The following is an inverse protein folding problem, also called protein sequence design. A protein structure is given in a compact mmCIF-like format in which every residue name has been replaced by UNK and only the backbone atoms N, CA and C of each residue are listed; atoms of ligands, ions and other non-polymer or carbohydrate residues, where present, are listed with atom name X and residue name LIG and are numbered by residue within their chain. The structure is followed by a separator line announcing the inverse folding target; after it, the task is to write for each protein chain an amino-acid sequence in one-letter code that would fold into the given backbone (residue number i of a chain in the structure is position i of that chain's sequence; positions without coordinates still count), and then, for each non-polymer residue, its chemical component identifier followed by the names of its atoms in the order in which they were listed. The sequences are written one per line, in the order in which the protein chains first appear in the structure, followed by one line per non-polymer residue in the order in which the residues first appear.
data_IF_143214522302
#
_entry.id   IF_143214522302
#
_cell.length_a   1.000
_cell.length_b   1.000
_cell.length_c   1.000
_cell.angle_alpha   90.00
_cell.angle_beta   90.00
_cell.angle_gamma   90.00
#
_symmetry.space_group_name_H-M   'P 1'
#
loop_
_entity.id
_entity.type
_entity.pdbx_description
1 polymer ?
#
# COMPACT_ATOMS: atom_id res chain seq x y z
N UNK A 1 3.06 -38.54 5.61
CA UNK A 1 2.13 -37.46 5.27
C UNK A 1 2.88 -36.04 5.00
N UNK A 2 3.00 -35.62 4.18
CA UNK A 2 3.40 -34.49 3.49
C UNK A 2 3.34 -33.08 4.56
N UNK A 3 4.35 -32.60 5.19
CA UNK A 3 4.16 -31.33 5.64
C UNK A 3 3.44 -30.41 4.69
N UNK A 4 2.62 -29.63 5.11
CA UNK A 4 2.47 -28.11 3.85
C UNK A 4 3.19 -27.55 4.10
N UNK A 5 4.04 -27.15 2.89
CA UNK A 5 5.06 -26.66 2.16
C UNK A 5 5.07 -25.07 2.62
N UNK A 6 5.55 -24.42 2.92
CA UNK A 6 6.14 -23.08 3.38
C UNK A 6 5.61 -22.29 2.00
N UNK A 7 4.13 -21.49 1.53
CA UNK A 7 3.91 -20.81 0.70
C UNK A 7 4.70 -19.68 0.08
N UNK A 8 5.46 -19.32 -0.53
CA UNK A 8 5.65 -18.14 -0.81
C UNK A 8 4.45 -17.69 -1.66
N UNK A 9 4.54 -15.80 -1.02
CA UNK A 9 3.93 -14.89 -1.96
C UNK A 9 4.73 -13.73 -2.16
N UNK A 10 5.01 -13.05 -3.84
CA UNK A 10 5.40 -11.94 -3.89
C UNK A 10 3.94 -10.65 -3.84
N UNK A 11 4.66 -9.65 -3.39
CA UNK A 11 4.16 -8.39 -3.05
C UNK A 11 4.82 -6.70 -3.33
N UNK A 12 4.27 -6.23 -4.07
CA UNK A 12 4.64 -5.17 -5.11
C UNK A 12 4.12 -3.70 -4.42
N UNK A 13 2.75 -3.49 -3.53
CA UNK A 13 2.40 -2.69 -3.17
C UNK A 13 1.95 -2.75 -1.88
N UNK A 14 1.22 -3.70 -1.10
CA UNK A 14 0.96 -4.30 0.27
C UNK A 14 -0.12 -5.46 0.52
N UNK A 15 0.54 -5.54 2.35
CA UNK A 15 -0.15 -6.57 2.72
C UNK A 15 -1.49 -6.05 3.88
N UNK A 16 -2.57 -6.42 3.88
CA UNK A 16 -3.35 -6.06 4.52
C UNK A 16 -3.97 -7.45 5.53
N UNK A 17 -4.15 -7.06 6.69
CA UNK A 17 -4.70 -8.41 7.67
C UNK A 17 -5.51 -7.52 8.63
N UNK A 18 -6.83 -8.26 8.77
CA UNK A 18 -8.14 -8.23 9.43
C UNK A 18 -9.22 -7.19 8.61
N UNK A 19 -9.53 -6.24 8.92
CA UNK A 19 -10.83 -5.42 7.99
C UNK A 19 -10.19 -5.25 6.59
N UNK A 20 -9.05 -4.96 6.32
CA UNK A 20 -8.81 -4.71 5.05
C UNK A 20 -8.78 -5.73 3.61
N UNK A 21 -8.61 -7.08 4.49
CA UNK A 21 -8.28 -8.28 3.90
C UNK A 21 -9.77 -9.08 3.52
N UNK A 22 -10.24 -8.89 5.15
CA UNK A 22 -12.11 -9.16 5.34
C UNK A 22 -12.99 -8.20 3.90
N UNK A 23 -12.48 -6.82 3.52
CA UNK A 23 -12.87 -6.05 2.37
C UNK A 23 -12.29 -6.50 0.70
N UNK A 24 -11.41 -7.16 1.03
CA UNK A 24 -10.92 -7.60 -0.05
C UNK A 24 -11.98 -8.99 -0.45
N UNK A 25 -11.50 -9.61 0.30
CA UNK A 25 -12.37 -11.18 0.53
C UNK A 25 -13.54 -11.27 -0.17
N UNK A 26 -14.58 -9.77 0.60
CA UNK A 26 -15.95 -9.71 0.18
C UNK A 26 -16.10 -8.50 -1.30
N UNK A 27 -15.15 -7.96 -1.96
CA UNK A 27 -14.99 -7.51 -2.85
C UNK A 27 -14.70 -8.78 -4.11
N UNK A 28 -13.74 -9.55 -3.65
CA UNK A 28 -13.21 -10.59 -4.75
C UNK A 28 -14.40 -11.55 -4.97
N UNK A 29 -15.58 -11.99 -3.70
CA UNK A 29 -16.45 -12.57 -3.72
C UNK A 29 -18.05 -12.09 -4.61
N UNK A 30 -17.98 -10.35 -4.49
CA UNK A 30 -19.16 -9.58 -5.02
C UNK A 30 -18.85 -9.11 -6.20
N UNK A 31 -17.64 -9.24 -6.80
CA UNK A 31 -16.90 -9.01 -8.02
C UNK A 31 -17.60 -10.38 -9.03
N UNK A 32 -17.05 -11.66 -8.02
CA UNK A 32 -17.71 -12.80 -9.20
C UNK A 32 -19.04 -12.74 -9.44
N UNK A 33 -19.59 -12.60 -8.24
CA UNK A 33 -20.94 -12.65 -8.68
C UNK A 33 -22.08 -11.63 -8.72
N UNK A 34 -21.05 -9.97 -9.22
CA UNK A 34 -21.96 -9.35 -10.07
C UNK A 34 -21.11 -7.95 -10.58
N UNK A 35 -20.42 -8.93 -11.67
CA UNK A 35 -19.55 -7.44 -12.37
C UNK A 35 -19.35 -5.96 -12.53
N UNK A 36 -21.06 -6.59 -13.34
CA UNK A 36 -21.29 -4.74 -13.19
C UNK A 36 -21.28 -4.00 -13.05
N UNK A 37 -21.93 -4.14 -11.26
CA UNK A 37 -21.25 -2.71 -10.04
C UNK A 37 -20.01 -2.32 -9.81
N UNK A 38 -18.82 -3.08 -10.29
CA UNK A 38 -17.60 -2.72 -10.55
C UNK A 38 -16.73 -2.14 -11.47
N UNK A 39 -17.36 -1.39 -12.01
CA UNK A 39 -16.79 -1.04 -13.82
C UNK A 39 -16.59 0.45 -13.38
N UNK A 40 -16.59 1.17 -12.57
CA UNK A 40 -16.14 2.44 -12.64
C UNK A 40 -15.32 2.62 -11.05
N UNK A 41 -14.25 3.56 -11.35
CA UNK A 41 -13.29 3.89 -9.87
C UNK A 41 -14.06 4.48 -8.81
N UNK A 42 -14.76 5.49 -9.54
CA UNK A 42 -15.49 6.04 -8.51
C UNK A 42 -16.99 5.63 -7.62
N UNK A 43 -17.15 4.25 -8.26
CA UNK A 43 -18.38 3.23 -7.60
C UNK A 43 -17.99 2.51 -6.90
N UNK A 44 -16.03 1.44 -7.35
CA UNK A 44 -15.36 0.96 -5.81
C UNK A 44 -14.80 2.12 -4.86
N UNK A 45 -14.84 3.27 -4.94
CA UNK A 45 -14.42 4.28 -3.82
C UNK A 45 -15.65 4.33 -2.90
N UNK A 46 -17.18 4.21 -3.74
CA UNK A 46 -18.18 4.36 -2.29
C UNK A 46 -18.39 3.38 -2.20
N UNK A 47 -18.24 2.09 -3.10
CA UNK A 47 -18.45 0.85 -1.75
C UNK A 47 -17.57 0.76 -0.94
N UNK A 48 -16.24 1.08 -0.80
CA UNK A 48 -15.21 1.08 0.07
C UNK A 48 -15.46 2.29 1.16
N UNK A 49 -16.18 3.38 0.60
CA UNK A 49 -16.52 4.46 1.32
C UNK A 49 -17.99 3.76 2.22
N UNK A 50 -18.30 3.18 2.17
CA UNK A 50 -19.99 2.53 2.78
C UNK A 50 -21.38 2.44 2.95
N UNK A 51 -21.49 2.35 0.99
CA UNK A 51 -22.56 1.13 0.46
C UNK A 51 -22.58 0.07 1.03
N UNK A 52 -21.05 -0.81 0.67
CA UNK A 52 -21.09 -2.42 1.49
C UNK A 52 -21.28 -2.58 2.64
N UNK A 53 -21.47 -1.24 3.65
CA UNK A 53 -21.09 -1.73 5.41
C UNK A 53 -22.57 -2.46 5.94
N UNK A 54 -23.20 -2.57 5.31
CA UNK A 54 -24.30 -2.86 6.02
C UNK A 54 -24.24 -4.66 6.70
N UNK A 55 -23.42 -5.51 5.69
CA UNK A 55 -22.87 -7.13 5.95
C UNK A 55 -21.78 -6.92 7.03
N UNK A 56 -20.75 -5.97 6.83
CA UNK A 56 -19.75 -5.75 7.61
C UNK A 56 -20.19 -4.86 9.35
N UNK A 57 -21.20 -4.57 9.51
CA UNK A 57 -21.50 -4.24 10.94
C UNK A 57 -22.23 -5.26 11.75
N UNK A 58 -22.24 -6.70 10.61
CA UNK A 58 -23.18 -7.29 11.63
C UNK A 58 -22.00 -9.01 12.54
N UNK A 59 -20.93 -8.92 11.49
CA UNK A 59 -19.82 -9.72 11.87
C UNK A 59 -18.74 -8.91 13.15
N UNK A 60 -19.14 -9.53 14.54
CA UNK A 60 -18.34 -9.28 15.45
C UNK A 60 -17.40 -8.53 15.81
N UNK A 61 -17.02 -6.98 16.65
CA UNK A 61 -15.78 -6.70 17.28
C UNK A 61 -15.15 -7.87 17.45
N UNK A 62 -14.37 -8.27 16.82
CA UNK A 62 -13.04 -9.15 17.57
C UNK A 62 -11.93 -8.25 17.25
N UNK A 63 -11.29 -7.50 18.72
CA UNK A 63 -10.22 -6.71 18.21
C UNK A 63 -9.13 -7.78 17.56
N UNK A 64 -8.66 -7.07 16.20
CA UNK A 64 -7.62 -8.09 15.70
C UNK A 64 -5.94 -7.69 16.96
N UNK A 65 -5.68 -6.84 17.61
CA UNK A 65 -4.87 -7.02 18.58
C UNK A 65 -4.65 -8.50 19.16
N UNK A 66 -5.76 -9.06 19.53
CA UNK A 66 -5.53 -10.55 20.39
C UNK A 66 -5.64 -11.86 19.49
N UNK A 67 -5.49 -11.28 18.38
CA UNK A 67 -5.32 -12.60 17.55
C UNK A 67 -4.11 -12.52 16.71
N UNK A 68 -3.70 -11.16 16.36
CA UNK A 68 -2.00 -10.88 15.76
C UNK A 68 -1.33 -10.05 16.37
N UNK A 69 0.25 -10.52 16.50
CA UNK A 69 1.40 -9.83 16.89
C UNK A 69 1.88 -9.32 15.69
N UNK A 70 2.90 -8.01 15.88
CA UNK A 70 3.33 -7.40 14.29
C UNK A 70 4.82 -7.51 15.20
N UNK A 71 5.54 -8.14 14.31
CA UNK A 71 6.91 -7.90 15.10
C UNK A 71 7.62 -6.65 13.78
N UNK A 72 8.56 -5.91 14.28
CA UNK A 72 8.83 -5.38 13.13
C UNK A 72 10.29 -5.24 13.75
N UNK A 73 11.58 -6.09 12.49
CA UNK A 73 12.95 -5.51 12.95
C UNK A 73 13.56 -6.21 14.34
N UNK A 74 12.49 -7.15 14.98
CA UNK A 74 12.75 -8.08 16.03
C UNK A 74 11.52 -7.40 17.13
N UNK A 75 11.40 -6.17 17.12
CA UNK A 75 10.56 -5.62 18.11
C UNK A 75 9.06 -6.18 17.82
N UNK A 76 8.57 -6.01 18.93
CA UNK A 76 7.29 -5.94 18.77
C UNK A 76 5.99 -4.23 18.87
N UNK A 77 5.02 -4.88 17.54
CA UNK A 77 4.59 -2.84 17.74
C UNK A 77 3.62 -2.93 18.44
N UNK A 78 3.28 -2.10 19.08
CA UNK A 78 1.88 -2.04 20.52
C UNK A 78 0.99 -1.96 19.10
N UNK A 79 -0.39 -2.26 19.21
CA UNK A 79 -1.59 -2.61 18.48
C UNK A 79 -2.45 -1.69 19.50
N UNK A 80 -2.72 0.13 19.16
CA UNK A 80 -3.49 0.90 19.09
C UNK A 80 -4.70 -0.09 19.80
N UNK A 81 -5.52 0.20 20.87
CA UNK A 81 -6.95 -0.42 21.33
C UNK A 81 -8.26 0.30 20.30
N UNK A 82 -8.88 -1.24 20.02
CA UNK A 82 -9.73 -1.09 18.66
C UNK A 82 -9.28 -1.23 17.37
N UNK A 83 -8.01 -1.62 17.43
CA UNK A 83 -6.99 -1.94 16.28
C UNK A 83 -8.18 -3.05 15.34
N UNK A 84 -8.95 -3.27 14.11
CA UNK A 84 -9.50 -3.82 13.45
C UNK A 84 -8.70 -4.44 12.42
N UNK A 85 -7.22 -3.74 11.53
CA UNK A 85 -6.51 -4.24 10.30
C UNK A 85 -5.18 -3.58 10.87
N UNK A 86 -4.56 -4.28 10.20
CA UNK A 86 -2.53 -3.82 9.90
C UNK A 86 -2.57 -4.27 8.68
N UNK A 87 -1.99 -2.91 8.20
CA UNK A 87 -1.06 -2.98 7.01
C UNK A 87 -0.07 -2.60 6.77
N UNK A 88 0.93 -3.67 5.95
CA UNK A 88 1.75 -3.22 5.62
C UNK A 88 2.42 -2.84 4.34
N UNK A 89 2.78 -1.65 3.79
CA UNK A 89 2.90 -0.94 2.77
C UNK A 89 4.44 -0.97 2.30
N UNK A 90 4.78 -1.65 0.92
CA UNK A 90 6.11 -1.19 -0.05
C UNK A 90 5.65 -0.25 -0.83
N UNK A 91 3.99 0.85 -1.02
CA UNK A 91 4.27 2.30 -0.85
C UNK A 91 3.14 2.67 -0.52
N UNK A 92 3.51 3.93 -0.07
CA UNK A 92 2.30 4.66 0.48
C UNK A 92 1.59 5.67 -0.30
N UNK A 93 0.30 4.58 -1.12
CA UNK A 93 -0.42 4.14 -1.67
C UNK A 93 -1.44 3.31 -1.81
N UNK A 94 -2.80 3.53 -1.37
CA UNK A 94 -4.04 2.70 -0.72
C UNK A 94 -4.96 3.15 -1.75
N UNK A 95 -5.30 2.14 -2.04
CA UNK A 95 -7.38 1.82 -2.60
C UNK A 95 -7.24 2.57 -3.26
N UNK A 96 -6.45 2.69 -4.58
CA UNK A 96 -6.65 3.88 -5.51
C UNK A 96 -6.14 5.00 -5.55
N UNK A 97 -5.12 5.78 -4.39
CA UNK A 97 -4.28 6.61 -3.92
C UNK A 97 -4.33 7.40 -2.47
N UNK A 98 -5.02 7.22 -1.76
CA UNK A 98 -4.78 7.45 -0.36
C UNK A 98 -3.41 7.08 -0.22
N UNK A 99 -2.74 8.18 1.18
CA UNK A 99 -1.70 7.78 1.32
C UNK A 99 -1.95 7.26 2.89
N UNK A 100 -1.41 6.27 3.76
CA UNK A 100 -2.07 5.78 4.70
C UNK A 100 -0.41 6.11 5.93
N UNK A 101 0.27 6.10 5.33
CA UNK A 101 1.65 6.73 5.86
C UNK A 101 1.88 7.86 6.31
N UNK A 102 1.75 8.54 7.40
CA UNK A 102 1.84 10.44 7.56
C UNK A 102 3.66 10.74 7.97
N UNK A 103 3.97 11.18 6.54
CA UNK A 103 5.48 11.67 6.37
C UNK A 103 5.59 12.86 6.56
N UNK A 104 4.45 13.88 6.68
CA UNK A 104 4.79 15.15 6.57
C UNK A 104 5.51 16.00 8.13
N UNK A 105 5.53 15.14 8.88
CA UNK A 105 6.34 15.90 10.32
C UNK A 105 7.16 15.24 10.07
N UNK A 106 7.86 13.99 9.62
CA UNK A 106 9.01 12.94 9.91
C UNK A 106 10.21 13.44 9.21
N UNK A 107 11.45 13.49 9.74
CA UNK A 107 12.76 13.41 9.48
C UNK A 107 12.71 12.82 7.79
N UNK A 108 13.57 13.15 6.88
CA UNK A 108 13.91 12.66 5.54
C UNK A 108 14.18 11.00 5.58
N UNK A 109 14.76 10.56 6.78
CA UNK A 109 15.00 9.42 6.53
C UNK A 109 13.71 8.20 7.08
N UNK A 110 12.74 8.97 7.49
CA UNK A 110 11.79 7.95 8.48
C UNK A 110 10.38 8.35 7.04
N UNK A 111 10.52 9.00 6.05
CA UNK A 111 9.97 9.23 4.92
C UNK A 111 9.88 8.41 4.41
N UNK A 112 8.35 7.46 3.56
CA UNK A 112 7.87 6.29 3.29
C UNK A 112 9.16 6.48 1.77
N UNK A 113 9.26 5.68 1.32
CA UNK A 113 10.23 5.70 0.21
C UNK A 113 9.64 4.12 -0.91
N UNK A 114 9.93 4.67 -2.16
CA UNK A 114 9.86 2.92 -2.92
C UNK A 114 11.42 2.13 -2.79
N UNK A 115 11.99 2.79 -2.01
CA UNK A 115 13.73 2.36 -2.85
C UNK A 115 14.64 2.41 -1.73
N UNK A 116 14.25 2.55 -0.21
CA UNK A 116 14.57 2.10 0.84
C UNK A 116 14.83 0.79 1.51
N UNK A 117 14.53 0.29 0.49
CA UNK A 117 13.19 -1.09 1.24
C UNK A 117 12.97 -1.78 2.48
N UNK A 118 12.48 -0.38 3.37
CA UNK A 118 12.07 -0.16 4.33
C UNK A 118 10.16 -1.11 4.17
N UNK A 119 9.51 -1.41 4.85
CA UNK A 119 8.34 -1.54 4.74
C UNK A 119 7.10 -0.38 5.92
N UNK A 120 6.46 -0.03 5.84
CA UNK A 120 5.27 0.80 6.52
C UNK A 120 4.54 0.45 7.47
N UNK A 121 4.15 0.06 8.56
CA UNK A 121 3.19 -0.71 9.21
C UNK A 121 2.39 0.68 9.94
N UNK A 122 0.46 0.09 9.16
CA UNK A 122 0.36 1.36 9.89
C UNK A 122 -1.32 0.27 10.44
N UNK A 123 -2.15 0.71 11.82
CA UNK A 123 -3.06 0.18 11.99
C UNK A 123 -4.63 0.91 11.41
N UNK A 124 -5.81 0.21 11.62
CA UNK A 124 -6.84 1.25 11.68
C UNK A 124 -7.94 0.56 12.20
N UNK A 125 -8.65 1.60 12.68
CA UNK A 125 -10.11 1.08 13.52
C UNK A 125 -11.17 0.46 13.01
N UNK A 126 -11.20 0.47 11.91
CA UNK A 126 -12.41 -0.61 10.81
C UNK A 126 -12.57 0.41 9.61
N UNK A 127 -14.23 -0.19 9.34
CA UNK A 127 -14.60 0.77 7.76
C UNK A 127 -14.41 1.88 7.98
N UNK A 128 -15.21 2.36 8.96
CA UNK A 128 -15.29 3.77 9.08
C UNK A 128 -14.20 4.92 9.29
N UNK A 129 -13.29 4.35 9.47
CA UNK A 129 -11.79 4.88 9.56
C UNK A 129 -11.20 4.83 8.25
N UNK A 130 -10.86 3.65 7.45
CA UNK A 130 -10.57 3.54 5.85
C UNK A 130 -11.29 4.79 4.90
N UNK A 131 -12.72 4.50 5.67
CA UNK A 131 -13.79 5.10 4.33
C UNK A 131 -13.36 6.59 4.66
N UNK A 132 -13.14 7.19 5.72
CA UNK A 132 -13.22 8.61 6.10
C UNK A 132 -11.48 8.90 5.53
N UNK A 133 -10.76 8.33 5.41
CA UNK A 133 -9.31 8.58 4.64
C UNK A 133 -9.30 8.19 3.44
N UNK A 134 -10.17 7.71 3.23
CA UNK A 134 -10.84 7.34 1.31
C UNK A 134 -11.27 9.30 0.53
N UNK A 135 -11.90 9.60 1.72
CA UNK A 135 -12.90 10.64 1.56
C UNK A 135 -12.65 11.87 2.06
N UNK A 136 -10.52 11.99 2.43
CA UNK A 136 -9.65 12.97 3.32
C UNK A 136 -10.73 13.89 4.47
N UNK A 137 -11.29 12.88 5.21
CA UNK A 137 -11.92 13.51 6.33
C UNK A 137 -11.06 13.25 6.94
N UNK A 138 -9.94 12.03 7.36
CA UNK A 138 -9.04 12.11 8.25
C UNK A 138 -7.49 11.76 7.27
N UNK A 139 -6.57 12.47 7.42
CA UNK A 139 -5.39 12.16 6.84
C UNK A 139 -4.63 11.00 6.42
N UNK A 140 -4.71 10.12 7.67
CA UNK A 140 -3.94 9.03 7.69
C UNK A 140 -4.03 8.16 8.79
N UNK A 141 -3.75 6.45 8.23
CA UNK A 141 -3.83 5.66 9.71
C UNK A 141 -3.07 5.84 10.42
N UNK A 142 -3.06 5.24 11.17
CA UNK A 142 -2.20 5.18 12.74
C UNK A 142 -0.59 4.37 12.22
N UNK A 143 0.29 5.18 12.48
CA UNK A 143 1.13 4.60 12.12
C UNK A 143 2.03 4.21 13.30
N UNK A 144 2.57 2.64 12.81
CA UNK A 144 3.33 1.88 14.37
C UNK A 144 4.65 1.56 13.98
N UNK A 145 4.83 1.85 13.22
CA UNK A 145 6.88 1.64 12.48
C UNK A 145 6.95 1.67 11.25
N UNK A 146 8.36 1.62 11.01
CA UNK A 146 9.18 1.04 9.94
C UNK A 146 9.86 0.28 9.66
N UNK A 147 10.36 -0.34 8.64
CA UNK A 147 11.46 -1.62 8.69
C UNK A 147 11.31 -2.77 7.80
N UNK A 148 12.53 -3.77 8.01
CA UNK A 148 12.99 -4.29 6.43
C UNK A 148 12.54 -5.70 6.41
N UNK A 149 11.83 -6.09 8.01
CA UNK A 149 11.72 -7.39 8.16
C UNK A 149 10.44 -7.43 9.40
N UNK A 150 9.74 -7.63 8.26
CA UNK A 150 7.58 -7.43 9.46
C UNK A 150 7.41 -9.28 9.45
N UNK A 151 7.17 -9.77 10.41
CA UNK A 151 6.43 -11.00 10.72
C UNK A 151 4.95 -10.83 11.18
N UNK A 152 4.11 -11.26 10.71
CA UNK A 152 2.79 -11.17 11.50
C UNK A 152 2.11 -12.30 11.95
N UNK A 153 2.35 -12.60 13.21
CA UNK A 153 1.95 -13.76 13.82
C UNK A 153 0.43 -13.63 14.50
N UNK A 154 -0.15 -14.85 13.29
CA UNK A 154 -1.32 -15.00 13.48
C UNK A 154 -1.53 -16.07 14.31
N UNK A 155 -2.60 -15.72 15.61
CA UNK A 155 -2.71 -16.41 16.59
C UNK A 155 -3.39 -17.21 16.84
N UNK A 156 -5.07 -16.62 16.16
CA UNK A 156 -6.10 -17.10 15.88
C UNK A 156 -6.57 -17.59 13.97
N UNK A 157 -7.20 -18.67 14.03
CA UNK A 157 -8.21 -19.70 12.82
C UNK A 157 -9.11 -17.98 12.67
N UNK A 158 -8.86 -18.45 10.95
CA UNK A 158 -10.01 -17.50 10.32
C UNK A 158 -9.79 -15.79 10.47
N UNK A 159 -8.66 -15.24 9.92
CA UNK A 159 -8.31 -14.40 9.97
C UNK A 159 -7.84 -13.73 8.56
N UNK A 160 -8.51 -12.78 8.01
CA UNK A 160 -8.88 -12.41 6.66
C UNK A 160 -7.25 -11.87 6.22
N UNK A 161 -6.68 -12.23 4.94
CA UNK A 161 -5.28 -11.24 4.68
C UNK A 161 -6.04 -11.18 3.49
N UNK A 162 -4.88 -10.03 2.97
CA UNK A 162 -4.85 -10.07 1.44
C UNK A 162 -3.47 -9.32 0.80
N UNK A 163 -3.15 -9.79 0.36
CA UNK A 163 -1.94 -9.19 -0.82
C UNK A 163 -1.99 -8.64 -2.29
N UNK A 164 -1.40 -7.66 -2.26
CA UNK A 164 -2.12 -6.83 -3.83
C UNK A 164 -3.47 -7.07 -4.13
N UNK A 165 -4.24 -7.37 -3.72
CA UNK A 165 -5.61 -7.13 -3.95
C UNK A 165 -5.88 -8.72 -3.90
N UNK A 166 -5.71 -9.62 -3.38
CA UNK A 166 -5.57 -11.14 -3.68
C UNK A 166 -6.25 -11.84 -2.21
N UNK A 167 -6.96 -11.90 -1.79
CA UNK A 167 -7.48 -12.10 0.05
C UNK A 167 -7.80 -13.91 -0.10
N UNK A 168 -7.60 -14.16 0.80
CA UNK A 168 -7.41 -15.68 1.54
C UNK A 168 -8.52 -15.22 2.94
N UNK A 169 -8.60 -16.00 3.39
CA UNK A 169 -9.08 -16.85 5.22
C UNK A 169 -7.59 -17.77 5.71
N UNK A 170 -7.04 -17.22 6.49
CA UNK A 170 -5.56 -18.10 7.20
C UNK A 170 -6.56 -18.97 8.36
N UNK A 171 -6.40 -20.44 8.00
CA UNK A 171 -7.62 -21.19 8.80
C UNK A 171 -6.34 -21.94 9.88
N UNK A 172 -5.27 -21.61 9.64
CA UNK A 172 -4.52 -21.96 10.86
C UNK A 172 -3.45 -21.02 11.45
N UNK A 173 -3.62 -20.59 12.73
CA UNK A 173 -2.08 -20.12 13.10
C UNK A 173 -0.85 -20.31 12.75
N UNK A 174 -0.09 -19.32 11.88
CA UNK A 174 1.04 -18.99 11.29
C UNK A 174 1.63 -18.15 11.36
N UNK A 175 2.92 -17.87 10.88
CA UNK A 175 3.88 -16.38 10.86
C UNK A 175 3.51 -16.15 9.29
N UNK A 176 3.25 -14.71 9.25
CA UNK A 176 3.62 -14.56 7.46
C UNK A 176 4.88 -13.34 7.94
N UNK A 177 6.18 -13.81 7.02
CA UNK A 177 7.15 -12.92 7.13
C UNK A 177 7.21 -12.57 6.23
N UNK A 178 7.44 -10.97 5.82
CA UNK A 178 7.40 -9.92 4.68
C UNK A 178 9.17 -9.48 4.76
N UNK A 179 10.34 -9.85 3.58
CA UNK A 179 11.03 -9.32 3.45
C UNK A 179 11.40 -8.88 2.17
N UNK A 180 12.63 -8.13 1.71
CA UNK A 180 12.83 -7.31 0.64
C UNK A 180 13.20 -8.76 0.10
N UNK A 181 13.08 -8.80 -1.65
CA UNK A 181 13.04 -9.89 -2.57
C UNK A 181 14.30 -9.35 -3.35
N UNK A 182 13.98 -8.38 -4.09
CA UNK A 182 14.58 -7.68 -4.96
C UNK A 182 13.59 -6.68 -5.61
N UNK A 183 14.15 -5.78 -6.40
CA UNK A 183 14.17 -4.57 -6.88
C UNK A 183 13.83 -4.54 -8.34
N UNK A 184 12.91 -3.74 -8.71
CA UNK A 184 13.07 -3.24 -10.15
C UNK A 184 12.60 -1.55 -10.74
N UNK A 185 13.71 -1.62 -11.64
CA UNK A 185 13.13 -0.27 -12.17
C UNK A 185 11.84 -0.08 -12.96
N UNK A 186 11.14 1.27 -12.65
CA UNK A 186 9.75 1.56 -12.87
C UNK A 186 9.44 2.97 -13.70
N UNK A 187 9.15 3.04 -14.54
CA UNK A 187 8.74 4.08 -15.25
C UNK A 187 8.19 5.23 -14.14
N UNK A 188 7.96 5.94 -13.51
CA UNK A 188 7.33 7.06 -12.98
C UNK A 188 6.34 8.31 -13.49
N UNK A 189 5.33 8.22 -13.39
CA UNK A 189 5.29 9.79 -14.02
C UNK A 189 5.45 10.57 -13.09
N UNK A 190 6.38 12.02 -13.95
CA UNK A 190 6.92 12.88 -13.28
C UNK A 190 5.86 14.05 -12.75
N UNK A 191 5.67 13.74 -11.90
CA UNK A 191 4.39 14.88 -10.94
C UNK A 191 5.63 15.46 -10.41
N UNK A 192 5.71 17.14 -10.60
CA UNK A 192 6.57 18.39 -10.60
C UNK A 192 6.05 19.03 -9.15
N UNK A 193 6.30 18.17 -7.80
CA UNK A 193 5.35 18.23 -6.86
C UNK A 193 5.99 19.59 -5.81
N UNK A 194 7.51 19.73 -6.32
CA UNK A 194 8.14 21.08 -5.97
C UNK A 194 8.79 22.44 -6.70
N UNK A 195 8.27 22.04 -8.26
CA UNK A 195 8.76 22.89 -9.08
C UNK A 195 10.32 22.64 -9.45
N UNK A 196 10.53 21.17 -9.30
CA UNK A 196 11.85 21.17 -9.69
C UNK A 196 12.29 20.01 -10.68
N UNK A 197 11.15 19.93 -11.48
CA UNK A 197 11.08 18.81 -12.55
C UNK A 197 12.20 19.12 -13.52
N UNK A 198 11.93 20.60 -13.84
CA UNK A 198 12.88 21.40 -14.90
C UNK A 198 14.44 20.59 -14.26
N UNK A 199 14.98 21.15 -13.32
CA UNK A 199 16.19 21.14 -13.03
C UNK A 199 16.50 19.64 -13.02
N UNK A 200 15.81 18.53 -12.54
CA UNK A 200 15.92 17.25 -12.64
C UNK A 200 16.05 16.72 -13.96
N UNK A 201 15.45 17.11 -14.81
CA UNK A 201 15.01 16.74 -15.84
C UNK A 201 16.39 17.24 -17.29
N UNK A 202 16.87 18.79 -16.91
CA UNK A 202 18.16 19.10 -16.97
C UNK A 202 19.23 18.12 -17.03
N UNK A 203 19.35 17.62 -15.42
CA UNK A 203 20.65 16.80 -15.03
C UNK A 203 20.57 15.19 -15.42
N UNK A 204 19.21 14.63 -15.83
CA UNK A 204 19.50 13.60 -16.54
C UNK A 204 19.65 13.63 -18.16
N UNK A 205 19.19 14.85 -18.95
CA UNK A 205 19.94 15.15 -20.23
C UNK A 205 21.06 14.95 -20.43
N UNK A 206 21.62 16.06 -19.44
CA UNK A 206 22.92 16.02 -19.50
C UNK A 206 24.21 15.21 -19.49
N UNK A 207 23.32 14.27 -18.47
CA UNK A 207 23.67 13.05 -18.16
C UNK A 207 23.83 12.04 -19.40
N UNK A 208 22.45 11.76 -20.06
CA UNK A 208 22.75 10.95 -20.82
C UNK A 208 23.66 10.95 -22.30
N UNK A 209 24.14 12.93 -22.40
CA UNK A 209 24.74 12.93 -23.25
C UNK A 209 25.85 12.82 -22.90
N UNK A 210 26.51 12.91 -21.47
CA UNK A 210 27.66 12.35 -20.98
C UNK A 210 27.96 10.80 -21.36
N UNK A 211 26.79 10.28 -21.33
CA UNK A 211 27.03 8.72 -22.00
C UNK A 211 26.49 8.06 -22.60
N UNK A 212 26.57 9.21 -23.96
CA UNK A 212 26.45 9.12 -25.30
C UNK A 212 25.23 8.34 -25.94
N UNK A 213 24.30 8.82 -24.63
CA UNK A 213 22.91 7.82 -24.55
C UNK A 213 22.02 8.46 -25.69
N UNK A 214 22.25 9.60 -25.98
CA UNK A 214 20.94 10.35 -27.05
C UNK A 214 22.79 11.15 -27.77
N UNK A 215 22.42 11.77 -29.02
CA UNK A 215 23.02 12.68 -29.89
C UNK A 215 22.80 13.63 -29.07
N UNK A 216 24.01 14.53 -29.16
CA UNK A 216 23.87 15.77 -28.79
C UNK A 216 22.67 17.12 -29.59
N UNK A 217 22.20 16.66 -30.44
CA UNK A 217 21.92 17.52 -31.59
C UNK A 217 20.11 17.16 -31.41
N UNK A 218 19.89 16.01 -30.80
CA UNK A 218 18.46 15.37 -30.45
C UNK A 218 17.95 15.87 -28.90
N UNK A 219 19.61 16.46 -27.89
CA UNK A 219 19.17 17.06 -26.41
C UNK A 219 18.07 18.15 -26.86
N UNK A 220 17.72 18.99 -27.52
CA UNK A 220 17.74 20.19 -27.36
C UNK A 220 15.77 19.86 -28.04
N UNK A 221 15.48 19.19 -29.24
CA UNK A 221 14.71 18.82 -29.13
C UNK A 221 13.63 17.91 -28.15
N UNK A 222 14.63 17.21 -27.85
CA UNK A 222 13.63 16.65 -26.39
C UNK A 222 13.13 17.43 -25.37
N UNK A 223 13.71 18.57 -24.91
CA UNK A 223 13.92 19.41 -23.97
C UNK A 223 12.53 20.63 -24.31
N UNK A 224 12.63 21.04 -25.54
CA UNK A 224 11.77 21.33 -26.38
C UNK A 224 10.03 21.08 -25.94
N UNK A 225 10.29 19.72 -25.95
CA UNK A 225 9.17 19.41 -26.33
C UNK A 225 8.38 18.43 -25.13
N UNK A 226 9.84 18.22 -23.87
CA UNK A 226 9.43 17.93 -22.64
C UNK A 226 8.66 19.11 -22.04
N UNK A 227 9.02 20.45 -21.81
CA UNK A 227 8.87 22.15 -21.40
C UNK A 227 7.50 21.66 -22.07
N UNK A 228 6.95 21.52 -23.51
CA UNK A 228 5.81 21.87 -24.24
C UNK A 228 4.69 21.33 -23.67
N UNK A 229 4.97 19.97 -23.22
CA UNK A 229 3.98 18.75 -22.36
C UNK A 229 3.63 19.35 -21.12
N UNK A 230 4.59 19.50 -20.60
CA UNK A 230 4.93 19.69 -19.26
C UNK A 230 3.81 21.28 -18.95
N UNK A 231 3.60 22.61 -19.78
CA UNK A 231 2.94 23.65 -19.78
C UNK A 231 1.55 23.57 -20.16
N UNK A 232 1.01 22.36 -20.37
CA UNK A 232 -0.18 21.92 -21.02
C UNK A 232 -0.69 20.53 -19.38
N UNK A 233 -0.38 20.53 -18.76
CA UNK A 233 -0.67 20.11 -17.56
C UNK A 233 -1.13 20.56 -16.27
#
# INVERSE_FOLDING_TARGET
GRRKGDRALVMNNYLGVGIDGALSLDFHETRTRNPNMFINRFLNKVWYGGLGARRFLQDRLLTLADRVEIVCDGRVLELPPGTQGVICLNINSYAGGSRLWDDNLLEESSKSSLKDELLEIVAVKGLHHLGAIQVGLVPHAIALGQGRRVAVRVRAAGVPVQVDGEPWRQHEPCTIEVRHRNQAIMLQKTVDIDGQWIGRFENMMLWAEREKLIPAANTNLIIKEAIKRYSHL
#
